data_IF_054485840348
#
_entry.id   IF_054485840348
#
_cell.length_a   1.000
_cell.length_b   1.000
_cell.length_c   1.000
_cell.angle_alpha   90.00
_cell.angle_beta   90.00
_cell.angle_gamma   90.00
#
_symmetry.space_group_name_H-M   'P 1'
#
loop_
_entity.id
_entity.type
_entity.pdbx_description
1 polymer ?
#
# COMPACT_ATOMS: atom_id res chain seq x y z
N UNK A 1 14.25 1.28 -17.84
CA UNK A 1 13.93 0.60 -18.77
C UNK A 1 13.40 1.22 -20.14
N UNK A 2 13.52 1.03 -21.34
CA UNK A 2 13.32 1.26 -22.32
C UNK A 2 12.32 0.62 -22.33
N UNK A 3 10.73 1.23 -23.21
CA UNK A 3 10.15 0.00 -23.70
C UNK A 3 9.88 -0.58 -24.79
N UNK A 4 10.86 0.16 -25.90
CA UNK A 4 11.18 -0.77 -27.24
C UNK A 4 12.64 -1.76 -26.79
N UNK A 5 12.82 -2.75 -27.74
CA UNK A 5 14.39 -3.36 -27.69
C UNK A 5 14.76 -3.04 -29.22
N UNK A 6 16.34 -3.59 -29.48
CA UNK A 6 16.86 -3.43 -30.79
C UNK A 6 16.46 -4.63 -31.69
N UNK A 7 15.89 -4.89 -32.83
CA UNK A 7 15.83 -5.63 -33.62
C UNK A 7 16.84 -5.75 -34.23
N UNK A 8 17.40 -7.03 -35.25
CA UNK A 8 18.46 -7.53 -35.40
C UNK A 8 19.14 -6.63 -36.42
N UNK A 9 17.99 -5.66 -37.49
CA UNK A 9 18.48 -4.90 -38.26
C UNK A 9 18.74 -3.67 -37.60
N UNK A 10 18.98 -3.34 -36.32
CA UNK A 10 19.12 -1.74 -35.86
C UNK A 10 17.86 -1.46 -35.46
N UNK A 11 16.86 -1.59 -35.74
CA UNK A 11 15.91 -0.77 -35.94
C UNK A 11 15.12 -1.14 -33.87
N UNK A 12 14.52 0.31 -33.87
CA UNK A 12 13.88 0.04 -32.42
C UNK A 12 12.38 -0.51 -32.41
N UNK A 13 12.07 -1.47 -31.84
CA UNK A 13 10.40 -2.19 -31.79
C UNK A 13 10.36 -2.14 -30.42
N UNK A 14 8.65 -1.83 -30.25
CA UNK A 14 8.37 -2.17 -28.90
C UNK A 14 7.92 -3.74 -28.29
N UNK A 15 8.27 -3.43 -27.16
CA UNK A 15 7.80 -4.84 -26.48
C UNK A 15 6.80 -5.58 -26.68
N UNK A 16 5.47 -4.81 -26.27
CA UNK A 16 4.56 -5.09 -26.62
C UNK A 16 3.46 -3.55 -27.12
N UNK A 17 2.14 -3.70 -27.25
CA UNK A 17 1.38 -2.83 -27.39
C UNK A 17 0.91 -2.06 -26.62
N UNK A 18 0.91 -2.28 -25.06
CA UNK A 18 0.84 -1.22 -24.11
C UNK A 18 1.91 -0.58 -23.83
N UNK A 19 2.83 -1.00 -24.27
CA UNK A 19 4.35 0.02 -23.87
C UNK A 19 4.09 1.06 -25.31
N UNK A 20 3.37 0.61 -26.18
CA UNK A 20 3.36 1.69 -27.11
C UNK A 20 2.63 2.54 -27.44
N UNK A 21 1.25 2.31 -26.25
CA UNK A 21 0.21 3.08 -26.09
C UNK A 21 0.73 4.06 -24.92
N UNK A 22 1.08 3.54 -23.69
CA UNK A 22 1.80 4.39 -22.50
C UNK A 22 2.44 5.50 -23.33
N UNK A 23 3.58 5.51 -23.99
CA UNK A 23 4.69 6.09 -24.89
C UNK A 23 3.85 6.98 -25.51
N UNK A 24 2.72 6.92 -26.85
CA UNK A 24 1.88 7.49 -27.43
C UNK A 24 1.25 8.73 -26.74
N UNK A 25 0.66 8.07 -25.52
CA UNK A 25 -0.29 8.98 -24.56
C UNK A 25 0.81 9.98 -23.82
N UNK A 26 1.96 9.72 -23.45
CA UNK A 26 2.90 10.42 -22.63
C UNK A 26 3.35 11.52 -23.97
N UNK A 27 3.64 11.04 -25.32
CA UNK A 27 3.88 12.08 -26.30
C UNK A 27 2.99 12.88 -26.67
N UNK A 28 1.58 12.66 -26.53
CA UNK A 28 0.25 12.97 -27.66
C UNK A 28 -0.71 13.83 -26.49
N UNK A 29 -0.71 13.21 -25.26
CA UNK A 29 -1.57 13.91 -24.13
C UNK A 29 -0.56 14.91 -23.21
N UNK A 30 0.57 14.29 -22.82
CA UNK A 30 0.96 15.14 -21.58
C UNK A 30 2.07 15.69 -22.80
N UNK A 31 2.67 16.14 -23.96
CA UNK A 31 3.74 16.37 -24.89
C UNK A 31 5.08 16.39 -24.07
N UNK A 32 5.11 15.40 -23.55
CA UNK A 32 6.79 14.62 -22.50
C UNK A 32 6.92 13.71 -23.91
N UNK A 33 8.45 13.99 -24.14
CA UNK A 33 9.43 13.11 -24.66
C UNK A 33 9.61 12.09 -24.00
N UNK A 34 9.16 10.93 -24.36
CA UNK A 34 9.57 9.64 -23.85
C UNK A 34 10.99 9.33 -23.08
N UNK A 35 11.78 9.95 -23.81
CA UNK A 35 13.79 9.98 -23.50
C UNK A 35 13.49 10.70 -22.03
N UNK A 36 13.04 11.88 -22.07
CA UNK A 36 12.52 12.45 -20.65
C UNK A 36 12.13 12.49 -19.43
N UNK A 37 11.74 11.34 -19.51
CA UNK A 37 11.13 10.68 -18.33
C UNK A 37 11.62 10.69 -16.59
N UNK A 38 13.33 10.62 -17.17
CA UNK A 38 14.17 10.91 -16.19
C UNK A 38 13.81 12.04 -15.60
N UNK A 39 13.61 12.89 -16.24
CA UNK A 39 13.63 14.40 -15.83
C UNK A 39 12.85 14.11 -13.96
N UNK A 40 12.85 14.61 -13.02
CA UNK A 40 11.39 14.67 -11.62
C UNK A 40 10.25 15.10 -12.38
N UNK A 41 10.31 16.27 -12.54
CA UNK A 41 8.85 17.13 -13.19
C UNK A 41 8.19 16.42 -14.05
N UNK A 42 8.65 15.72 -15.09
CA UNK A 42 8.07 15.16 -15.70
C UNK A 42 7.92 13.69 -15.44
N UNK A 43 8.48 12.85 -14.75
CA UNK A 43 8.02 11.86 -14.07
C UNK A 43 6.94 12.02 -12.72
N UNK A 44 7.03 12.93 -12.24
CA UNK A 44 5.62 13.55 -11.36
C UNK A 44 4.47 13.88 -12.10
N UNK A 45 4.55 14.26 -13.46
CA UNK A 45 2.99 14.58 -13.92
C UNK A 45 2.70 13.50 -14.57
N UNK A 46 3.54 12.62 -15.01
CA UNK A 46 2.92 11.19 -15.50
C UNK A 46 2.44 10.36 -14.61
N UNK A 47 3.11 10.75 -12.99
CA UNK A 47 2.66 9.56 -12.28
C UNK A 47 0.97 10.55 -11.62
N UNK A 48 0.85 11.67 -11.86
CA UNK A 48 0.20 12.19 -11.21
C UNK A 48 -1.27 11.84 -12.33
N UNK A 49 -0.91 11.46 -14.07
CA UNK A 49 -1.76 11.32 -14.88
C UNK A 49 -1.97 10.26 -15.20
N UNK A 50 -1.56 8.61 -14.29
CA UNK A 50 -1.52 7.58 -14.38
C UNK A 50 -2.68 6.94 -14.68
N UNK A 51 -3.49 7.46 -14.39
CA UNK A 51 -5.03 6.71 -14.32
C UNK A 51 -5.63 6.98 -15.48
N UNK A 52 -5.90 8.21 -16.16
CA UNK A 52 -6.00 8.26 -17.24
C UNK A 52 -4.78 7.81 -18.92
N UNK A 53 -3.39 7.79 -18.64
CA UNK A 53 -2.88 6.59 -19.42
C UNK A 53 -3.24 5.86 -19.39
N UNK A 54 -4.11 4.73 -18.28
CA UNK A 54 -4.55 3.40 -18.08
C UNK A 54 -5.55 3.53 -18.34
N UNK A 55 -6.65 4.18 -18.94
CA UNK A 55 -7.85 4.49 -19.18
C UNK A 55 -7.76 4.39 -20.96
N UNK A 56 -6.72 5.44 -21.53
CA UNK A 56 -6.18 5.54 -22.81
C UNK A 56 -5.79 3.76 -23.50
N UNK A 57 -4.57 3.58 -22.14
CA UNK A 57 -4.61 2.24 -22.72
C UNK A 57 -5.48 0.78 -23.09
N UNK A 58 -6.49 1.20 -22.20
CA UNK A 58 -7.57 0.11 -22.16
C UNK A 58 -8.19 0.31 -23.02
N UNK A 59 -8.89 1.71 -23.58
CA UNK A 59 -9.73 1.85 -25.12
C UNK A 59 -8.95 1.60 -25.96
N UNK A 60 -7.20 1.10 -26.19
CA UNK A 60 -6.90 0.81 -27.34
C UNK A 60 -6.11 -0.55 -27.49
N UNK A 61 -6.72 -1.12 -26.47
CA UNK A 61 -6.17 -2.92 -26.27
C UNK A 61 -7.33 -3.61 -26.46
N UNK A 62 -6.95 -5.05 -27.32
CA UNK A 62 -8.32 -6.00 -27.18
C UNK A 62 -8.39 -6.45 -26.08
N UNK A 63 -9.53 -6.22 -25.68
CA UNK A 63 -9.85 -6.84 -23.83
C UNK A 63 -9.38 -8.37 -23.86
N UNK A 64 -8.64 -9.06 -23.24
CA UNK A 64 -8.46 -10.16 -23.02
C UNK A 64 -9.44 -11.15 -21.83
N UNK A 65 -9.77 -12.11 -22.69
CA UNK A 65 -10.89 -13.15 -21.63
C UNK A 65 -10.77 -13.06 -20.31
N UNK A 66 -12.07 -13.39 -19.72
CA UNK A 66 -11.83 -13.80 -18.63
C UNK A 66 -11.83 -15.08 -18.09
N UNK A 67 -11.57 -16.27 -19.07
CA UNK A 67 -10.91 -17.76 -19.27
C UNK A 67 -9.88 -17.64 -19.49
N UNK A 68 -8.93 -16.42 -19.75
CA UNK A 68 -7.53 -16.32 -20.21
C UNK A 68 -6.49 -16.28 -19.14
N UNK A 69 -6.41 -16.58 -18.24
CA UNK A 69 -5.80 -15.92 -16.57
C UNK A 69 -4.29 -16.63 -17.09
N UNK A 70 -3.70 -16.87 -18.00
CA UNK A 70 -2.65 -16.88 -18.37
C UNK A 70 -1.64 -15.58 -19.07
N UNK A 71 -3.07 -15.48 -20.11
CA UNK A 71 -2.87 -13.64 -20.61
C UNK A 71 -2.86 -12.01 -19.42
N UNK A 72 -4.11 -12.81 -18.90
CA UNK A 72 -3.89 -11.83 -17.70
C UNK A 72 -3.36 -11.57 -16.68
N UNK A 73 -2.52 -12.79 -16.44
CA UNK A 73 -1.29 -12.78 -16.06
C UNK A 73 0.55 -11.87 -16.59
N UNK A 74 0.91 -12.30 -17.91
CA UNK A 74 1.41 -11.46 -18.91
C UNK A 74 0.72 -10.05 -19.01
N UNK A 75 -0.32 -9.74 -18.95
CA UNK A 75 -0.83 -8.49 -18.79
C UNK A 75 -0.25 -7.74 -17.33
N UNK A 76 -0.89 -8.51 -16.27
CA UNK A 76 -0.60 -7.63 -14.60
C UNK A 76 1.28 -7.86 -14.71
N UNK A 77 1.92 -8.53 -15.18
CA UNK A 77 3.50 -8.34 -15.61
C UNK A 77 3.99 -7.18 -16.14
N UNK A 78 3.30 -6.72 -17.19
CA UNK A 78 3.48 -5.48 -17.94
C UNK A 78 2.65 -4.31 -17.00
N UNK A 79 1.80 -4.29 -16.59
CA UNK A 79 1.16 -3.09 -15.68
C UNK A 79 2.22 -2.52 -14.49
N UNK A 80 2.37 -3.85 -13.57
CA UNK A 80 3.35 -4.01 -12.37
C UNK A 80 4.58 -3.07 -13.12
N UNK A 81 5.03 -3.34 -14.30
CA UNK A 81 6.77 -2.97 -14.91
C UNK A 81 6.27 -1.18 -15.01
N UNK A 82 4.63 -1.06 -15.64
CA UNK A 82 4.78 0.57 -15.74
C UNK A 82 4.84 1.51 -14.41
N UNK A 83 4.04 0.58 -13.51
CA UNK A 83 3.52 1.11 -12.45
C UNK A 83 5.41 1.90 -11.78
N UNK A 84 6.07 0.58 -11.61
CA UNK A 84 7.43 0.92 -11.53
C UNK A 84 8.22 1.97 -12.30
N UNK A 85 8.07 1.94 -13.93
CA UNK A 85 8.80 2.74 -14.40
C UNK A 85 8.60 4.26 -14.44
N UNK A 86 6.98 4.21 -14.16
CA UNK A 86 6.28 5.92 -13.82
C UNK A 86 6.13 6.42 -12.29
N UNK A 87 6.67 5.77 -11.33
CA UNK A 87 6.89 6.08 -9.76
C UNK A 87 5.43 6.21 -9.08
N UNK A 88 4.59 4.94 -10.25
CA UNK A 88 3.31 4.71 -9.06
C UNK A 88 3.13 3.21 -8.55
N UNK A 89 2.05 3.38 -7.07
CA UNK A 89 2.12 1.70 -7.05
C UNK A 89 0.99 0.88 -7.52
N UNK A 90 1.16 -0.51 -7.87
CA UNK A 90 -0.04 -1.21 -8.87
C UNK A 90 -0.95 -1.55 -7.49
N UNK A 91 -1.92 -1.19 -8.22
CA UNK A 91 -3.46 -1.89 -7.24
C UNK A 91 -4.12 -2.78 -7.91
N UNK A 92 -5.30 -3.76 -7.78
CA UNK A 92 -5.89 -4.50 -8.19
C UNK A 92 -6.89 -3.26 -8.83
N UNK A 93 -7.32 -2.14 -8.46
CA UNK A 93 -8.33 -1.81 -9.39
C UNK A 93 -7.99 -0.99 -10.27
N UNK A 94 -7.09 -0.52 -10.19
CA UNK A 94 -6.43 0.24 -11.77
C UNK A 94 -5.70 -0.68 -12.80
N UNK A 95 -5.72 -2.13 -12.14
CA UNK A 95 -5.39 -3.27 -12.93
C UNK A 95 -6.61 -3.59 -13.54
N UNK A 96 -7.66 -3.50 -12.74
CA UNK A 96 -9.25 -4.40 -13.59
C UNK A 96 -9.71 -3.01 -14.42
N UNK A 97 -9.60 -1.88 -14.18
CA UNK A 97 -9.71 -0.94 -15.19
C UNK A 97 -8.74 -1.03 -16.31
N UNK A 98 -7.37 -1.42 -16.57
CA UNK A 98 -6.83 -1.75 -17.49
C UNK A 98 -7.19 -2.96 -18.52
N UNK A 99 -7.99 -4.06 -17.68
CA UNK A 99 -8.39 -5.34 -18.45
C UNK A 99 -9.62 -5.38 -18.66
N UNK A 100 -10.23 -4.16 -17.92
CA UNK A 100 -11.87 -4.09 -18.81
C UNK A 100 -12.68 -5.17 -17.86
N UNK A 101 -11.86 -5.74 -16.52
CA UNK A 101 -12.50 -6.47 -15.39
C UNK A 101 -13.50 -5.96 -14.56
N UNK A 102 -14.40 -5.84 -13.84
CA UNK A 102 -14.96 -5.36 -12.58
C UNK A 102 -14.02 -5.98 -11.90
N UNK A 103 -14.23 -5.14 -10.61
CA UNK A 103 -12.91 -5.25 -9.84
C UNK A 103 -13.72 -6.51 -8.88
N UNK A 104 -15.24 -6.76 -8.45
CA UNK A 104 -15.83 -7.16 -7.63
C UNK A 104 -15.04 -8.82 -8.30
N UNK A 105 -15.17 -9.28 -9.40
CA UNK A 105 -14.86 -10.63 -10.25
C UNK A 105 -13.31 -10.93 -9.74
N UNK A 106 -12.31 -10.21 -9.92
CA UNK A 106 -10.85 -10.41 -8.93
C UNK A 106 -11.54 -11.24 -7.39
N UNK A 107 -12.45 -10.57 -6.66
CA UNK A 107 -12.56 -10.75 -5.06
C UNK A 107 -13.54 -12.23 -5.36
N UNK A 108 -14.34 -12.23 -6.22
CA UNK A 108 -15.34 -13.70 -6.48
C UNK A 108 -14.12 -15.12 -6.92
N UNK A 109 -13.39 -14.22 -8.00
CA UNK A 109 -12.12 -15.51 -8.00
C UNK A 109 -11.10 -15.53 -6.91
N UNK A 110 -10.72 -14.89 -5.74
CA UNK A 110 -10.17 -15.27 -5.28
C UNK A 110 -10.71 -15.83 -3.84
N UNK A 111 -12.18 -15.74 -3.94
CA UNK A 111 -12.74 -16.66 -3.12
C UNK A 111 -13.17 -17.61 -3.34
N UNK A 112 -13.04 -17.84 -4.42
CA UNK A 112 -13.25 -19.20 -5.34
C UNK A 112 -14.84 -19.51 -5.25
N UNK A 113 -16.03 -18.61 -5.79
CA UNK A 113 -17.06 -18.66 -5.13
C UNK A 113 -17.53 -19.32 -6.36
N UNK A 114 -17.52 -18.94 -7.81
CA UNK A 114 -17.79 -19.90 -9.05
C UNK A 114 -16.06 -20.83 -10.18
N UNK A 115 -15.03 -20.37 -9.67
CA UNK A 115 -13.76 -21.12 -10.22
C UNK A 115 -13.12 -21.36 -8.74
N UNK A 116 -13.15 -22.25 -8.07
CA UNK A 116 -12.91 -22.85 -7.07
C UNK A 116 -11.26 -23.46 -7.59
N UNK A 117 -11.25 -24.18 -8.40
CA UNK A 117 -10.74 -25.40 -9.04
C UNK A 117 -9.50 -24.52 -10.19
N UNK A 118 -9.85 -23.73 -10.52
CA UNK A 118 -8.88 -22.81 -11.27
C UNK A 118 -7.85 -22.38 -10.93
N UNK A 119 -7.13 -21.89 -11.74
CA UNK A 119 -5.71 -21.09 -11.34
C UNK A 119 -6.22 -20.12 -10.91
N UNK A 120 -7.16 -19.23 -11.58
CA UNK A 120 -7.56 -17.61 -11.04
C UNK A 120 -7.47 -17.42 -9.87
N UNK A 121 -8.21 -18.15 -8.76
CA UNK A 121 -8.12 -17.70 -7.25
C UNK A 121 -6.42 -18.33 -6.78
N UNK A 122 -5.43 -18.42 -6.98
CA UNK A 122 -4.23 -18.16 -6.83
C UNK A 122 -3.74 -17.14 -7.58
N UNK A 123 -4.05 -17.38 -8.67
CA UNK A 123 -2.67 -15.95 -9.82
C UNK A 123 -3.40 -14.97 -9.32
N UNK A 124 -4.92 -14.45 -8.65
CA UNK A 124 -5.39 -12.68 -8.50
C UNK A 124 -4.81 -12.85 -7.15
N UNK A 125 -4.49 -14.09 -5.88
CA UNK A 125 -4.06 -14.04 -5.27
C UNK A 125 -2.51 -13.50 -5.06
N UNK A 126 -1.54 -14.17 -5.80
CA UNK A 126 -0.60 -13.59 -6.30
C UNK A 126 -0.23 -12.48 -6.27
N UNK A 127 -1.69 -11.45 -7.20
CA UNK A 127 -1.65 -10.21 -7.55
C UNK A 127 -1.65 -9.39 -6.68
N UNK A 128 -2.50 -9.77 -5.91
CA UNK A 128 -2.62 -8.98 -4.58
C UNK A 128 -1.59 -8.93 -3.52
N UNK A 129 -0.89 -9.98 -3.47
CA UNK A 129 0.38 -10.01 -2.67
C UNK A 129 1.69 -9.13 -3.02
N UNK A 130 1.57 -8.99 -4.70
CA UNK A 130 2.77 -7.98 -5.52
C UNK A 130 2.12 -7.04 -4.96
N UNK A 131 0.77 -6.15 -5.28
CA UNK A 131 0.50 -4.51 -4.67
C UNK A 131 1.04 -4.54 -3.61
N UNK A 132 0.33 -5.30 -2.29
CA UNK A 132 0.91 -4.93 -1.25
C UNK A 132 2.30 -5.73 -0.67
N UNK A 133 3.17 -6.08 -0.82
CA UNK A 133 4.72 -6.11 -1.05
C UNK A 133 4.96 -4.82 -1.60
N UNK A 134 4.73 -4.42 -2.93
CA UNK A 134 5.19 -2.87 -3.41
C UNK A 134 4.97 -1.86 -2.57
N UNK A 135 3.73 -1.39 -1.77
CA UNK A 135 3.21 -0.45 -0.85
C UNK A 135 4.11 -0.59 0.25
N UNK A 136 4.48 -1.82 0.52
CA UNK A 136 5.06 -2.25 2.03
C UNK A 136 6.96 -1.76 1.52
N UNK A 137 7.22 -2.16 0.27
CA UNK A 137 8.91 -1.87 -0.11
C UNK A 137 8.52 -0.23 -0.07
N UNK A 138 7.76 0.59 -0.81
CA UNK A 138 7.02 2.02 -0.43
C UNK A 138 7.69 2.73 0.71
N UNK A 139 7.19 1.91 1.81
CA UNK A 139 7.02 2.16 2.93
C UNK A 139 8.31 2.50 3.79
N UNK A 140 8.89 1.38 3.65
CA UNK A 140 10.11 0.99 4.11
C UNK A 140 11.42 2.44 3.51
N UNK A 141 11.41 2.22 2.22
CA UNK A 141 11.94 3.27 1.82
C UNK A 141 11.62 5.01 1.78
N UNK A 142 11.04 5.16 2.03
CA UNK A 142 10.22 6.89 2.22
C UNK A 142 10.53 6.91 4.21
N UNK A 143 11.53 7.40 4.81
CA UNK A 143 11.28 7.83 6.21
C UNK A 143 9.83 8.78 6.61
N UNK A 144 9.53 8.93 7.34
CA UNK A 144 8.40 9.58 7.90
C UNK A 144 7.09 9.29 7.38
N UNK A 145 6.72 7.90 6.63
CA UNK A 145 5.67 7.40 5.96
C UNK A 145 4.36 7.91 5.96
N UNK A 146 3.41 8.23 5.22
CA UNK A 146 2.44 8.80 4.60
C UNK A 146 1.44 8.04 5.08
N UNK A 147 1.03 8.71 6.53
CA UNK A 147 -0.11 7.59 7.37
C UNK A 147 -1.46 6.68 6.33
N UNK A 148 -1.71 7.79 5.15
CA UNK A 148 -2.74 7.04 4.65
C UNK A 148 -2.18 5.63 4.01
N UNK A 149 -1.38 5.40 3.23
CA UNK A 149 -0.31 4.70 3.03
C UNK A 149 -0.39 3.19 3.67
N UNK A 150 -0.11 3.63 5.18
CA UNK A 150 0.19 2.53 6.37
C UNK A 150 -1.55 1.85 6.78
N UNK A 151 -2.19 2.97 6.81
CA UNK A 151 -3.34 2.68 6.73
C UNK A 151 -3.87 1.57 5.73
N UNK A 152 -4.07 2.38 4.93
CA UNK A 152 -4.19 1.36 3.77
C UNK A 152 -3.90 -0.13 3.28
N UNK A 153 -2.33 -0.04 3.54
CA UNK A 153 -1.78 -1.63 3.91
C UNK A 153 -2.50 -2.48 4.78
N UNK A 154 -2.67 -1.60 6.39
CA UNK A 154 -3.41 -2.74 7.30
C UNK A 154 -4.74 -3.20 6.82
N UNK A 155 -5.64 -2.14 5.68
CA UNK A 155 -6.71 -2.25 5.67
C UNK A 155 -7.44 -3.48 4.26
N UNK A 156 -6.16 -3.24 3.49
CA UNK A 156 -6.32 -4.00 2.19
C UNK A 156 -5.58 -5.15 2.45
N UNK A 157 -4.42 -4.96 2.83
CA UNK A 157 -3.15 -6.24 2.70
C UNK A 157 -3.15 -6.62 4.07
N UNK A 158 -3.61 -6.42 4.67
CA UNK A 158 -3.38 -7.45 5.97
C UNK A 158 -2.15 -7.21 7.26
N UNK A 159 -1.79 -6.25 6.58
CA UNK A 159 -0.37 -5.61 7.43
C UNK A 159 -0.52 -5.32 8.48
N UNK A 160 0.32 -5.77 10.06
CA UNK A 160 0.19 -5.25 11.22
C UNK A 160 1.70 -5.08 11.94
N UNK A 161 1.40 -4.35 13.00
CA UNK A 161 2.35 -3.77 13.50
C UNK A 161 3.14 -4.88 14.36
N UNK A 162 3.89 -5.48 14.45
CA UNK A 162 4.39 -6.50 14.94
C UNK A 162 4.66 -6.03 16.70
N UNK A 163 3.59 -6.60 17.51
CA UNK A 163 3.77 -6.26 18.67
C UNK A 163 5.08 -5.70 19.58
N UNK A 164 5.70 -4.50 19.37
CA UNK A 164 6.78 -4.36 20.35
C UNK A 164 6.70 -4.94 21.82
N UNK A 165 7.08 -5.82 22.32
CA UNK A 165 6.96 -6.99 23.42
C UNK A 165 7.85 -5.78 24.44
N UNK A 166 7.40 -4.15 25.15
CA UNK A 166 7.88 -4.28 26.28
C UNK A 166 7.92 -4.75 27.21
N UNK A 167 9.03 -5.41 27.52
CA UNK A 167 9.52 -6.01 28.59
C UNK A 167 10.06 -4.85 30.02
N UNK A 168 8.54 -4.83 30.63
CA UNK A 168 8.98 -4.42 31.58
C UNK A 168 9.73 -5.10 32.35
N UNK A 169 10.82 -4.43 32.40
CA UNK A 169 12.02 -4.92 33.86
C UNK A 169 11.47 -4.19 34.97
N UNK A 170 11.15 -5.02 35.67
CA UNK A 170 10.43 -4.48 36.90
C UNK A 170 11.50 -4.81 37.64
N UNK A 171 12.17 -3.72 38.34
CA UNK A 171 12.96 -3.29 39.29
C UNK A 171 13.23 -1.53 39.67
N UNK A 172 12.43 -0.57 39.10
CA UNK A 172 12.20 0.46 39.39
C UNK A 172 10.56 0.93 39.67
N UNK A 173 9.99 0.23 40.37
CA UNK A 173 8.95 0.82 41.06
C UNK A 173 9.49 0.42 42.33
N UNK A 174 9.07 1.62 43.43
CA UNK A 174 9.50 1.42 44.73
C UNK A 174 8.27 0.44 45.51
N UNK A 175 8.33 -0.79 45.53
CA UNK A 175 7.68 -1.50 46.59
C UNK A 175 7.72 -1.31 48.01
N UNK A 176 6.46 0.05 48.05
CA UNK A 176 6.83 0.16 49.45
C UNK A 176 5.79 -0.83 50.07
N UNK A 177 6.59 -1.44 50.88
CA UNK A 177 5.75 -2.48 51.90
C UNK A 177 4.61 -2.15 52.48
N UNK A 178 4.00 -3.37 52.78
CA UNK A 178 2.66 -3.15 53.66
C UNK A 178 2.65 -1.93 54.80
N UNK A 179 4.12 -2.40 55.50
CA UNK A 179 4.12 -1.50 57.03
C UNK A 179 4.12 0.21 56.45
N UNK A 180 4.57 0.05 55.24
CA UNK A 180 4.82 1.40 54.78
C UNK A 180 3.35 2.21 54.35
N UNK A 181 2.61 1.61 54.04
CA UNK A 181 1.36 2.01 53.65
C UNK A 181 0.45 2.05 54.38
N UNK A 182 0.76 1.43 55.86
CA UNK A 182 0.13 1.68 57.00
C UNK A 182 0.30 2.87 57.69
N UNK A 183 1.52 3.31 57.45
CA UNK A 183 1.97 4.59 58.21
C UNK A 183 1.38 5.76 57.51
N UNK A 184 1.48 5.40 56.12
CA UNK A 184 0.86 7.02 55.21
C UNK A 184 -0.42 6.85 55.74
N UNK A 185 -1.49 5.90 55.90
CA UNK A 185 -2.48 5.70 55.99
C UNK A 185 -3.18 6.08 57.60
N UNK A 186 -2.24 6.15 58.52
CA UNK A 186 -2.02 6.50 59.76
C UNK A 186 -1.62 7.97 59.91
N UNK A 187 -0.97 8.11 58.90
CA UNK A 187 -0.63 10.14 59.25
C UNK A 187 -1.50 10.64 58.64
N UNK A 188 -2.05 10.38 57.18
CA UNK A 188 -3.32 11.00 56.25
C UNK A 188 -4.46 10.94 57.65
N UNK A 189 -5.05 10.01 58.00
CA UNK A 189 -5.51 10.28 59.26
C UNK A 189 -5.52 11.21 60.36
N UNK A 190 -4.19 11.18 60.67
CA UNK A 190 -4.20 12.21 62.18
C UNK A 190 -4.28 13.15 61.51
N UNK A 191 -3.39 13.61 60.51
CA UNK A 191 -3.69 15.22 59.90
C UNK A 191 -4.91 15.52 59.88
N UNK A 192 -5.64 14.77 58.73
CA UNK A 192 -7.33 15.07 58.79
C UNK A 192 -7.94 15.75 60.28
N UNK A 193 -8.09 14.42 61.28
CA UNK A 193 -8.54 15.08 62.22
C UNK A 193 -8.18 16.10 62.87
N UNK A 194 -6.74 16.79 62.79
CA UNK A 194 -6.45 17.32 63.93
C UNK A 194 -6.89 19.37 63.23
N UNK A 195 -6.64 18.61 61.75
CA UNK A 195 -7.39 20.25 60.48
C UNK A 195 -8.73 19.98 61.10
N UNK A 196 -9.65 19.44 61.16
CA UNK A 196 -10.90 19.44 62.12
C UNK A 196 -11.33 20.02 63.03
N UNK A 197 -10.06 19.55 63.82
CA UNK A 197 -10.17 20.39 65.26
C UNK A 197 -10.01 21.62 65.82
N UNK A 198 -8.87 21.93 64.38
CA UNK A 198 -8.65 23.56 64.82
C UNK A 198 -9.86 24.38 64.01
N UNK A 199 -10.45 23.71 62.84
CA UNK A 199 -11.95 24.34 62.28
C UNK A 199 -13.25 24.77 63.37
N UNK A 200 -12.95 23.85 64.13
CA UNK A 200 -14.25 24.66 65.38
C UNK A 200 -14.09 25.84 65.59
N UNK A 201 -14.80 26.60 65.98
CA UNK A 201 -15.15 28.20 66.51
C UNK A 201 -15.09 27.51 68.30
N UNK A 202 -13.92 27.83 69.39
CA UNK A 202 -13.82 28.16 70.39
C UNK A 202 -15.33 29.01 70.83
N UNK A 203 -16.21 28.12 71.34
CA UNK A 203 -17.19 29.07 71.92
C UNK A 203 -16.52 30.60 73.03
#
# INVERSE_FOLDING_TARGET
MANTVRAENGAEVYKNKIYQLADEYIQTELLINPDEIKIPENKKIIADNFDDMIYYISDNIIKPSNDDIELLDNIFDIYKRLCVKYGTLPTLDTFSDLVGINRATFTDWMNGEYRASSAHGKTVKKWKDICGGKLMNWLHQHPGSDGNKIFTAKAAYGYNEGVQQIEIKGDSAPALSQDEIHQIAEQATKTSASELIQALPDD
#
